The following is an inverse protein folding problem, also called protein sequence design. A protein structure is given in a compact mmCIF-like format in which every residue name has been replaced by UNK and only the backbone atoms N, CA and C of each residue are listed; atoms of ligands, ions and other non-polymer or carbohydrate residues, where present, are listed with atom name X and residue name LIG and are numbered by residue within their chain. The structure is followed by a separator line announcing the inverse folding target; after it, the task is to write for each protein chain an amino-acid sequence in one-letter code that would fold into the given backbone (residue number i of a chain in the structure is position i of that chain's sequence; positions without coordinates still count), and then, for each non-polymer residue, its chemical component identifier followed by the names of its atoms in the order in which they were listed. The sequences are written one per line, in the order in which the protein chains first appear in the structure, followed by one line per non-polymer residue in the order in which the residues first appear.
data_IF_885948321281
#
_entry.id   IF_885948321281
#
_cell.length_a   1.000
_cell.length_b   1.000
_cell.length_c   1.000
_cell.angle_alpha   90.00
_cell.angle_beta   90.00
_cell.angle_gamma   90.00
#
_symmetry.space_group_name_H-M   'P 1'
#
loop_
_entity.id
_entity.type
_entity.pdbx_description
1 polymer ?
#
# COMPACT_ATOMS: atom_id res chain seq x y z
N UNK A 1 -26.98 10.48 21.69
CA UNK A 1 -26.84 11.47 20.86
C UNK A 1 -26.09 10.19 20.35
N UNK A 2 -26.38 9.52 18.92
CA UNK A 2 -25.53 8.79 18.16
C UNK A 2 -24.46 9.30 17.74
N UNK A 3 -22.72 9.42 17.70
CA UNK A 3 -22.40 9.95 16.93
C UNK A 3 -22.01 9.70 15.14
N UNK A 4 -22.29 10.50 14.69
CA UNK A 4 -22.58 10.74 13.35
C UNK A 4 -20.85 10.13 13.09
N UNK A 5 -20.73 8.96 12.25
CA UNK A 5 -19.23 8.61 11.50
C UNK A 5 -19.32 9.75 10.37
N UNK A 6 -18.09 10.19 10.23
CA UNK A 6 -17.39 10.95 9.23
C UNK A 6 -18.04 10.63 7.83
N UNK A 7 -18.00 11.29 6.80
CA UNK A 7 -17.85 10.77 5.59
C UNK A 7 -16.65 10.16 4.66
N UNK A 8 -15.74 10.47 5.41
CA UNK A 8 -14.10 10.12 5.13
C UNK A 8 -13.69 8.54 6.11
N UNK A 9 -14.61 8.71 6.98
CA UNK A 9 -14.46 7.33 8.10
C UNK A 9 -15.32 5.96 6.98
N UNK A 10 -16.39 6.63 6.81
CA UNK A 10 -17.69 5.42 5.97
C UNK A 10 -17.02 4.78 4.48
N UNK A 11 -15.90 6.50 3.79
CA UNK A 11 -15.50 6.17 2.35
C UNK A 11 -14.33 5.15 2.43
N UNK A 12 -13.87 5.04 4.02
CA UNK A 12 -12.80 4.38 4.54
C UNK A 12 -12.70 2.96 4.97
N UNK A 13 -14.28 2.66 5.91
CA UNK A 13 -14.72 1.93 6.32
C UNK A 13 -14.85 0.83 4.76
N UNK A 14 -15.56 1.67 3.70
CA UNK A 14 -15.99 1.18 2.62
C UNK A 14 -14.81 0.35 1.74
N UNK A 15 -13.67 0.75 1.58
CA UNK A 15 -12.78 0.55 1.11
C UNK A 15 -11.71 -0.67 1.38
N UNK A 16 -11.58 -0.77 2.78
CA UNK A 16 -11.29 -1.39 3.87
C UNK A 16 -12.13 -2.99 3.64
N UNK A 17 -13.19 -3.09 3.66
CA UNK A 17 -14.22 -4.05 3.44
C UNK A 17 -13.75 -4.84 2.02
N UNK A 18 -13.37 -4.42 1.17
CA UNK A 18 -12.83 -4.76 -0.30
C UNK A 18 -11.74 -5.35 -0.46
N UNK A 19 -10.80 -4.96 0.80
CA UNK A 19 -8.93 -5.46 1.01
C UNK A 19 -9.05 -6.55 1.69
N UNK A 20 -7.92 -7.32 1.16
CA UNK A 20 -7.41 -8.50 1.96
C UNK A 20 -6.25 -7.78 2.67
N UNK A 21 -6.16 -6.81 3.70
CA UNK A 21 -5.29 -6.04 4.79
C UNK A 21 -4.44 -6.85 5.17
N UNK A 22 -3.55 -6.82 4.65
CA UNK A 22 -1.63 -7.19 5.77
C UNK A 22 -1.77 -6.54 6.97
N UNK A 23 -1.67 -7.28 8.37
CA UNK A 23 -0.83 -7.22 9.11
C UNK A 23 0.69 -6.84 8.88
N UNK A 24 1.33 -6.55 9.96
CA UNK A 24 3.05 -6.17 9.59
C UNK A 24 4.03 -6.99 9.70
N UNK A 25 3.24 -8.19 10.66
CA UNK A 25 3.99 -9.91 10.30
C UNK A 25 4.01 -10.19 9.28
N UNK A 26 2.79 -9.89 8.32
CA UNK A 26 2.58 -10.77 7.27
C UNK A 26 3.64 -10.22 6.28
N UNK A 27 3.49 -9.16 6.16
CA UNK A 27 4.52 -8.36 5.28
C UNK A 27 5.71 -8.88 4.43
N UNK A 28 6.87 -9.31 5.68
CA UNK A 28 7.67 -10.12 4.92
C UNK A 28 7.37 -11.40 3.80
N UNK A 29 6.59 -12.40 4.46
CA UNK A 29 5.89 -13.46 3.90
C UNK A 29 5.09 -13.19 2.82
N UNK A 30 4.88 -11.40 2.47
CA UNK A 30 4.28 -11.17 0.92
C UNK A 30 5.27 -10.70 0.30
N UNK A 31 6.42 -10.23 0.96
CA UNK A 31 7.37 -9.92 -0.49
C UNK A 31 8.58 -11.23 -0.90
N UNK A 32 8.27 -12.23 -0.13
CA UNK A 32 9.03 -13.33 -0.15
C UNK A 32 8.13 -14.06 -1.38
N UNK A 33 6.83 -14.48 -1.41
CA UNK A 33 5.84 -15.01 -2.16
C UNK A 33 5.75 -13.93 -3.88
N UNK A 34 6.06 -12.78 -3.89
CA UNK A 34 6.62 -12.05 -4.81
C UNK A 34 5.46 -10.18 -4.83
N UNK A 35 5.12 -10.59 -3.83
CA UNK A 35 4.19 -9.02 -3.56
C UNK A 35 5.39 -7.53 -3.60
N UNK A 36 4.57 -6.70 -4.28
CA UNK A 36 5.32 -5.18 -4.10
C UNK A 36 5.12 -4.53 -3.26
N UNK A 37 5.95 -4.25 -2.27
CA UNK A 37 5.09 -2.76 -1.68
C UNK A 37 5.64 -1.72 -2.11
N UNK A 38 4.51 -0.86 -1.69
CA UNK A 38 4.85 0.64 -2.44
C UNK A 38 4.74 1.87 -1.36
N UNK A 39 5.59 2.44 -1.31
CA UNK A 39 5.64 3.66 -0.18
C UNK A 39 4.94 4.81 -1.12
N UNK A 40 3.48 5.23 -0.47
CA UNK A 40 2.71 6.14 -0.88
C UNK A 40 3.13 7.67 -0.55
N UNK A 41 4.07 7.71 1.03
CA UNK A 41 4.33 8.95 1.54
C UNK A 41 5.01 9.89 0.72
N UNK A 42 4.67 11.21 0.90
CA UNK A 42 5.72 12.31 0.85
C UNK A 42 6.79 12.09 0.89
N UNK A 43 7.76 12.59 0.25
CA UNK A 43 9.27 12.82 -0.02
C UNK A 43 9.80 13.24 1.95
N UNK A 44 8.87 14.31 2.34
CA UNK A 44 9.40 14.66 3.06
C UNK A 44 8.79 14.38 4.82
N UNK A 45 7.94 13.15 4.25
CA UNK A 45 6.88 12.56 5.78
C UNK A 45 8.08 11.39 6.19
N UNK A 46 8.73 10.46 4.45
CA UNK A 46 9.31 9.96 4.86
C UNK A 46 11.17 9.99 5.24
N UNK A 47 11.44 11.46 5.24
CA UNK A 47 12.52 12.11 5.88
C UNK A 47 12.41 12.17 7.14
N UNK A 48 11.33 12.55 7.60
CA UNK A 48 11.27 11.81 9.41
C UNK A 48 11.13 10.78 9.85
N UNK A 49 10.01 10.00 9.30
CA UNK A 49 9.60 8.62 9.79
C UNK A 49 10.55 7.61 9.48
N UNK A 50 11.28 7.95 8.28
CA UNK A 50 12.43 6.81 8.02
C UNK A 50 11.81 6.10 6.85
N UNK A 51 12.40 4.96 6.25
CA UNK A 51 11.77 4.19 5.25
C UNK A 51 12.29 2.82 5.20
N UNK A 52 12.14 1.75 4.42
CA UNK A 52 12.76 0.89 3.76
C UNK A 52 12.81 1.10 2.33
N UNK A 53 14.37 0.05 2.08
CA UNK A 53 14.92 -0.33 0.64
C UNK A 53 14.31 -1.21 -0.19
N UNK A 54 13.27 -2.26 0.51
CA UNK A 54 12.11 -3.05 0.26
C UNK A 54 10.68 -2.30 -0.71
N UNK A 55 10.61 -1.22 -0.69
CA UNK A 55 9.74 -0.69 -0.50
C UNK A 55 10.04 0.30 -2.57
N UNK A 56 9.24 0.04 -3.27
CA UNK A 56 9.32 1.02 -4.11
C UNK A 56 8.30 2.25 -3.67
N UNK A 57 9.38 3.37 -3.70
CA UNK A 57 8.76 5.20 -3.96
C UNK A 57 8.16 5.59 -5.04
N UNK A 58 6.77 5.64 -4.72
CA UNK A 58 5.71 6.21 -5.48
C UNK A 58 4.57 6.27 -5.09
N UNK A 59 4.94 7.91 -4.90
CA UNK A 59 4.26 9.26 -4.39
C UNK A 59 2.50 8.80 -4.75
N UNK A 60 1.57 9.19 -3.77
CA UNK A 60 0.15 9.16 -3.95
C UNK A 60 -0.28 9.56 -5.31
N UNK A 61 0.35 11.04 -6.25
CA UNK A 61 -0.48 11.44 -7.23
C UNK A 61 -0.22 10.88 -8.40
N UNK A 62 0.68 9.81 -8.61
CA UNK A 62 1.46 9.13 -9.88
C UNK A 62 0.77 7.48 -9.70
N UNK A 63 0.04 7.17 -8.39
CA UNK A 63 0.08 5.57 -8.18
C UNK A 63 -0.27 4.83 -9.50
N UNK A 64 -1.67 5.38 -9.56
CA UNK A 64 -2.92 4.83 -10.96
C UNK A 64 -1.99 4.15 -11.88
N UNK A 65 -1.27 5.58 -12.35
CA UNK A 65 -0.36 5.52 -13.92
C UNK A 65 0.69 4.53 -13.54
N UNK A 66 1.38 4.44 -12.62
CA UNK A 66 2.69 3.78 -12.43
C UNK A 66 2.33 2.35 -11.95
N UNK A 67 1.13 1.77 -11.51
CA UNK A 67 0.51 0.45 -11.09
C UNK A 67 -0.16 -0.29 -12.39
N UNK A 68 -0.84 0.50 -13.03
CA UNK A 68 -1.71 0.34 -14.75
C UNK A 68 -0.82 -0.58 -15.28
N UNK A 69 -0.75 -1.73 -16.14
CA UNK A 69 -0.30 -2.35 -17.08
C UNK A 69 -0.51 -2.28 -18.20
N UNK A 70 -1.37 -1.32 -18.69
CA UNK A 70 -1.82 -0.75 -19.63
C UNK A 70 -1.52 0.42 -20.18
N UNK A 71 -0.67 1.27 -18.57
CA UNK A 71 -0.28 2.95 -18.96
C UNK A 71 1.43 2.76 -19.84
N UNK A 72 1.34 3.76 -20.58
CA UNK A 72 2.35 4.15 -21.08
C UNK A 72 3.45 4.85 -20.14
N UNK A 73 3.06 5.13 -18.56
CA UNK A 73 3.85 5.38 -17.76
C UNK A 73 4.40 4.33 -16.84
N UNK A 74 3.87 3.57 -16.97
CA UNK A 74 3.47 2.19 -15.96
C UNK A 74 5.25 2.05 -15.76
N UNK A 75 5.69 1.30 -14.26
CA UNK A 75 6.79 0.54 -13.82
C UNK A 75 6.50 -0.75 -14.93
N UNK A 76 8.29 -0.82 -14.80
CA UNK A 76 8.09 -2.55 -15.46
C UNK A 76 7.90 -3.44 -14.43
N UNK A 77 7.37 -3.17 -13.24
CA UNK A 77 6.79 -4.16 -12.29
C UNK A 77 5.57 -4.42 -12.51
N UNK A 78 4.92 -3.65 -13.17
CA UNK A 78 3.24 -3.64 -13.68
C UNK A 78 3.54 -4.16 -14.90
N UNK A 79 3.56 -5.74 -14.37
CA UNK A 79 3.45 -6.64 -15.87
C UNK A 79 2.12 -6.61 -16.35
N UNK A 80 0.88 -7.31 -15.25
CA UNK A 80 -0.11 -7.92 -15.52
C UNK A 80 -1.19 -7.25 -14.18
N UNK A 81 -2.49 -7.70 -14.21
CA UNK A 81 -3.46 -7.14 -13.48
C UNK A 81 -3.05 -8.66 -11.62
N UNK A 82 -2.40 -9.44 -11.94
CA UNK A 82 -2.02 -10.59 -10.99
C UNK A 82 -0.97 -10.17 -10.37
N UNK A 83 -0.34 -8.80 -10.47
CA UNK A 83 0.63 -8.07 -9.62
C UNK A 83 0.05 -7.65 -8.02
N UNK A 84 0.73 -8.27 -6.99
CA UNK A 84 0.02 -7.82 -5.41
C UNK A 84 0.98 -6.82 -5.28
N UNK A 85 0.03 -5.16 -5.19
CA UNK A 85 0.40 -3.96 -4.70
C UNK A 85 0.06 -3.89 -3.39
N UNK A 86 1.10 -4.15 -2.76
CA UNK A 86 1.02 -3.60 -1.30
C UNK A 86 1.22 -2.37 -1.12
N UNK A 87 0.33 -1.83 -0.98
CA UNK A 87 0.31 -0.20 -0.65
C UNK A 87 0.94 0.38 0.79
N UNK A 88 1.66 1.00 0.56
CA UNK A 88 1.94 1.65 2.77
C UNK A 88 1.25 3.25 2.61
N UNK A 89 1.27 3.57 3.36
CA UNK A 89 1.46 5.14 4.28
C UNK A 89 1.42 5.15 5.48
N UNK A 90 1.17 6.17 6.31
CA UNK A 90 2.20 6.24 7.31
C UNK A 90 1.38 5.60 8.58
N UNK A 91 -0.07 5.54 8.92
CA UNK A 91 -0.86 4.94 9.65
C UNK A 91 -2.09 4.27 8.76
N UNK A 92 -2.10 3.54 7.53
CA UNK A 92 -3.17 2.57 6.89
C UNK A 92 -4.08 3.59 6.80
N UNK A 93 -4.33 4.59 6.63
CA UNK A 93 -5.53 5.14 5.95
C UNK A 93 -5.34 5.54 4.68
N UNK A 94 -4.42 6.42 3.96
CA UNK A 94 -4.67 6.85 2.62
C UNK A 94 -4.09 5.64 1.74
N UNK A 95 -3.72 4.40 2.69
CA UNK A 95 -3.19 3.13 1.71
C UNK A 95 -4.02 2.32 1.06
N UNK A 96 -5.44 2.43 2.37
CA UNK A 96 -6.54 1.53 2.15
C UNK A 96 -7.37 2.06 0.94
N UNK A 97 -7.66 3.63 1.13
CA UNK A 97 -8.01 4.18 -0.54
C UNK A 97 -7.10 3.81 -1.69
N UNK A 98 -6.04 4.19 -1.56
CA UNK A 98 -5.06 3.81 -2.58
C UNK A 98 -5.46 2.48 -3.56
N UNK A 99 -5.26 1.44 -2.67
CA UNK A 99 -5.36 -0.10 -3.11
C UNK A 99 -6.63 -0.35 -3.10
N UNK A 100 -7.65 0.36 -3.04
CA UNK A 100 -9.45 1.10 -3.05
C UNK A 100 -9.38 1.07 -4.95
N UNK A 101 -8.75 2.89 -4.78
CA UNK A 101 -8.70 2.53 -6.43
C UNK A 101 -7.96 1.66 -7.25
N UNK A 102 -6.93 1.54 -7.04
CA UNK A 102 -6.01 0.47 -7.66
C UNK A 102 -6.65 -1.26 -8.47
N UNK A 103 -8.13 -1.31 -7.27
CA UNK A 103 -8.93 -2.26 -7.57
C UNK A 103 -9.93 -1.89 -8.88
N UNK A 104 -10.30 -0.92 -8.60
CA UNK A 104 -11.34 -0.20 -9.50
C UNK A 104 -10.76 0.24 -10.59
N UNK A 105 -9.24 -0.07 -11.03
CA UNK A 105 -8.74 -0.41 -12.66
C UNK A 105 -8.49 -1.76 -12.81
N UNK A 106 -9.02 -2.90 -12.19
CA UNK A 106 -8.89 -4.24 -12.32
C UNK A 106 -7.48 -4.68 -11.77
N UNK A 107 -7.19 -3.93 -10.95
CA UNK A 107 -5.65 -4.88 -10.36
C UNK A 107 -6.15 -5.11 -9.06
N UNK A 108 -6.77 -6.73 -8.89
CA UNK A 108 -7.83 -7.09 -8.05
C UNK A 108 -7.25 -7.64 -7.12
N UNK A 109 -5.58 -7.74 -6.84
CA UNK A 109 -4.45 -8.39 -5.88
C UNK A 109 -3.96 -6.85 -4.89
N UNK A 110 -4.39 -5.67 -5.50
CA UNK A 110 -4.31 -4.51 -4.52
C UNK A 110 -4.68 -4.58 -3.20
N UNK A 111 -3.72 -4.36 -2.23
CA UNK A 111 -4.16 -4.36 -0.54
C UNK A 111 -3.26 -3.65 0.29
N UNK A 112 -3.44 -3.06 1.41
CA UNK A 112 -2.43 -2.40 2.28
C UNK A 112 -2.28 -2.71 3.47
N UNK A 113 -1.40 -2.56 4.36
CA UNK A 113 -0.74 -2.65 5.74
C UNK A 113 -1.54 -1.97 6.79
N UNK A 114 -2.30 -3.01 7.68
CA UNK A 114 -2.71 -2.18 8.86
C UNK A 114 -2.10 -1.02 10.01
N UNK A 115 -2.23 -0.79 10.27
CA UNK A 115 -1.25 0.73 10.61
C UNK A 115 -0.20 1.49 10.12
N UNK A 116 0.12 0.48 8.65
CA UNK A 116 0.86 1.65 7.62
C UNK A 116 2.33 1.31 8.22
N UNK A 117 3.25 2.18 7.64
CA UNK A 117 4.62 1.78 8.24
C UNK A 117 4.88 2.11 9.74
N UNK A 118 3.89 2.67 10.38
CA UNK A 118 4.26 2.60 11.62
C UNK A 118 4.12 1.45 12.65
N UNK A 119 3.13 0.51 12.17
CA UNK A 119 3.05 -0.43 12.46
C UNK A 119 4.28 -1.67 12.07
N UNK A 120 4.37 -0.99 11.26
CA UNK A 120 6.04 -2.07 10.51
C UNK A 120 7.11 -1.95 11.49
N UNK A 121 7.64 0.05 11.98
CA UNK A 121 8.12 0.05 12.84
C UNK A 121 8.36 -0.73 14.41
N UNK A 122 6.83 -0.67 14.70
CA UNK A 122 7.08 -1.21 16.21
C UNK A 122 6.80 -2.64 16.07
N UNK A 123 6.22 -3.35 14.75
CA UNK A 123 6.25 -4.96 15.29
C UNK A 123 8.08 -5.12 15.20
N UNK A 124 8.80 -3.91 14.48
CA UNK A 124 10.06 -4.99 14.58
C UNK A 124 10.62 -5.20 13.21
N UNK A 125 9.57 -4.91 12.00
CA UNK A 125 10.00 -6.42 10.97
C UNK A 125 10.13 -5.45 9.84
N UNK A 126 10.93 -4.05 9.49
CA UNK A 126 11.60 -3.62 8.87
C UNK A 126 12.43 -3.80 8.13
N UNK A 127 14.03 -4.17 9.05
CA UNK A 127 15.17 -5.02 8.96
C UNK A 127 15.09 -6.47 8.12
N UNK A 128 13.81 -7.00 8.02
CA UNK A 128 13.54 -8.63 7.22
C UNK A 128 12.67 -8.46 5.91
N UNK A 129 12.39 -7.02 5.58
CA UNK A 129 11.62 -6.64 4.62
C UNK A 129 12.90 -6.71 3.49
N UNK A 130 13.00 -7.22 2.28
CA UNK A 130 13.32 -7.57 0.97
C UNK A 130 12.68 -7.34 -0.29
N UNK A 131 13.05 -6.71 -0.91
CA UNK A 131 12.22 -6.31 -2.16
C UNK A 131 12.19 -7.83 -2.76
N UNK A 132 10.89 -7.84 -3.42
CA UNK A 132 10.44 -8.87 -4.25
C UNK A 132 11.48 -9.30 -5.47
N UNK A 133 11.71 -11.04 -5.59
CA UNK A 133 12.80 -11.37 -6.25
C UNK A 133 12.75 -10.36 -8.00
#
# INVERSE_FOLDING_TARGET
MIPMTSRIDRILADARARLHRLTAGEVPAALRRGAILVDIRPAAQRAVEGGTTAALVIERNVLEWRCDPTSDARLPQAKDDDVEWVVLCSEGYTSSLAAAALQDLGLHRATDVIGGYQALTEAGVLAELTPAP
#
